data_IF_218850665844
#
_entry.id   IF_218850665844
#
_cell.length_a   1.000
_cell.length_b   1.000
_cell.length_c   1.000
_cell.angle_alpha   90.00
_cell.angle_beta   90.00
_cell.angle_gamma   90.00
#
_symmetry.space_group_name_H-M   'P 1'
#
loop_
_entity.id
_entity.type
_entity.pdbx_description
1 polymer ?
#
# COMPACT_ATOMS: atom_id res chain seq x y z
N UNK A 1 25.53 -7.53 1.54
CA UNK A 1 26.86 -8.68 1.11
C UNK A 1 25.67 -9.59 0.28
N UNK A 2 25.68 -10.31 -0.60
CA UNK A 2 24.80 -11.24 -1.59
C UNK A 2 24.67 -12.85 -0.26
N UNK A 3 23.67 -13.56 -0.31
CA UNK A 3 23.48 -14.78 0.31
C UNK A 3 23.80 -15.54 -0.30
N UNK A 4 23.90 -16.01 -1.70
CA UNK A 4 24.94 -16.87 -2.22
C UNK A 4 26.70 -16.92 -2.03
N UNK A 5 27.55 -15.56 -1.86
CA UNK A 5 28.70 -15.34 -1.56
C UNK A 5 28.73 -16.29 0.20
N UNK A 6 27.84 -16.01 0.78
CA UNK A 6 28.15 -16.96 1.89
C UNK A 6 27.96 -18.69 2.35
N UNK A 7 29.31 -19.19 2.30
CA UNK A 7 29.07 -20.70 2.21
C UNK A 7 28.75 -21.42 3.31
N UNK A 8 28.38 -20.81 4.74
CA UNK A 8 28.03 -22.04 5.40
C UNK A 8 26.31 -21.33 5.89
N UNK A 9 25.73 -22.62 6.02
CA UNK A 9 24.38 -22.32 5.51
C UNK A 9 23.59 -21.45 6.59
N UNK A 10 24.10 -21.90 7.60
CA UNK A 10 23.52 -21.15 9.25
C UNK A 10 24.02 -19.97 9.15
N UNK A 11 25.05 -19.30 8.71
CA UNK A 11 25.50 -17.85 8.80
C UNK A 11 24.47 -17.48 7.84
N UNK A 12 24.58 -18.14 6.67
CA UNK A 12 23.37 -17.57 5.41
C UNK A 12 22.40 -17.25 5.20
N UNK A 13 21.58 -18.31 6.30
CA UNK A 13 19.80 -18.28 7.13
C UNK A 13 19.86 -17.52 7.85
N UNK A 14 21.23 -17.08 9.07
CA UNK A 14 21.06 -15.44 9.43
C UNK A 14 21.13 -14.53 9.00
N UNK A 15 21.58 -14.48 8.11
CA UNK A 15 21.86 -13.22 6.89
C UNK A 15 20.50 -12.90 6.50
N UNK A 16 20.01 -13.66 6.04
CA UNK A 16 18.57 -13.75 5.13
C UNK A 16 17.21 -13.43 6.33
N UNK A 17 17.16 -13.73 7.42
CA UNK A 17 16.53 -13.44 8.59
C UNK A 17 16.21 -12.23 8.80
N UNK A 18 17.57 -11.42 9.18
CA UNK A 18 18.28 -10.19 9.18
C UNK A 18 17.24 -9.17 8.13
N UNK A 19 17.83 -9.74 6.80
CA UNK A 19 17.38 -8.97 5.42
C UNK A 19 16.10 -9.30 5.74
N UNK A 20 15.08 -10.35 5.76
CA UNK A 20 13.27 -10.02 5.85
C UNK A 20 13.15 -9.21 7.00
N UNK A 21 13.67 -9.34 8.36
CA UNK A 21 13.52 -8.32 9.38
C UNK A 21 13.56 -6.91 9.02
N UNK A 22 14.27 -6.22 8.34
CA UNK A 22 14.92 -4.76 7.93
C UNK A 22 13.87 -4.84 6.58
N UNK A 23 12.95 -5.65 6.18
CA UNK A 23 12.59 -5.35 4.68
C UNK A 23 10.62 -5.35 5.76
N UNK A 24 10.19 -6.27 6.44
CA UNK A 24 9.01 -5.92 7.27
C UNK A 24 9.19 -4.85 8.32
N UNK A 25 9.97 -4.12 8.63
CA UNK A 25 10.26 -3.27 9.36
C UNK A 25 10.15 -2.00 8.20
N UNK A 26 10.59 -2.05 7.30
CA UNK A 26 10.79 -0.89 6.37
C UNK A 26 8.99 -0.59 5.89
N UNK A 27 8.57 -2.25 5.62
CA UNK A 27 7.35 -1.98 5.37
C UNK A 27 5.89 -1.96 5.98
N UNK A 28 6.03 -1.44 7.43
CA UNK A 28 5.50 -1.21 8.21
C UNK A 28 4.34 -0.11 7.73
N UNK A 29 3.06 0.17 7.83
CA UNK A 29 2.36 1.04 7.58
C UNK A 29 2.73 2.51 8.43
N UNK A 30 3.28 2.67 9.29
CA UNK A 30 4.12 3.77 10.47
C UNK A 30 4.95 4.23 9.18
N UNK A 31 5.74 3.44 8.77
CA UNK A 31 7.04 3.57 7.84
C UNK A 31 6.71 4.32 6.31
N UNK A 32 5.72 3.90 6.17
CA UNK A 32 5.01 4.48 4.55
C UNK A 32 4.71 5.69 4.80
N UNK A 33 3.85 5.64 5.77
CA UNK A 33 3.11 7.28 6.35
C UNK A 33 4.51 8.38 6.48
N UNK A 34 5.30 8.22 7.27
CA UNK A 34 6.42 8.69 7.75
C UNK A 34 7.18 8.95 6.63
N UNK A 35 6.75 8.61 5.34
CA UNK A 35 7.41 8.77 4.23
C UNK A 35 6.92 9.19 3.20
N UNK A 36 5.69 9.65 3.07
CA UNK A 36 4.25 9.69 2.43
C UNK A 36 4.26 8.92 1.16
N UNK A 37 4.21 7.73 1.22
CA UNK A 37 4.11 6.97 0.24
C UNK A 37 2.35 6.39 0.62
N UNK A 38 1.80 6.76 1.60
CA UNK A 38 0.27 7.09 1.50
C UNK A 38 -0.04 7.93 3.14
N UNK A 39 -1.17 8.51 2.71
CA UNK A 39 -1.50 10.04 3.06
C UNK A 39 -2.03 9.48 4.30
N UNK A 40 -2.49 8.52 5.14
CA UNK A 40 -2.33 8.30 6.61
C UNK A 40 -2.37 6.85 7.03
N UNK A 41 -2.18 6.65 8.27
CA UNK A 41 -1.92 5.73 8.97
C UNK A 41 -3.75 5.79 9.97
N UNK A 42 -4.74 5.09 9.54
CA UNK A 42 -6.09 5.16 9.95
C UNK A 42 -6.05 4.35 11.81
N UNK A 43 -7.22 4.36 12.39
CA UNK A 43 -7.57 3.06 12.77
C UNK A 43 -8.82 2.06 12.11
N UNK A 44 -8.62 1.20 11.66
CA UNK A 44 -9.64 -0.05 10.99
C UNK A 44 -11.07 0.46 11.16
N UNK A 45 -11.21 0.88 12.45
CA UNK A 45 -12.53 1.73 12.80
C UNK A 45 -13.38 2.64 11.84
N UNK A 46 -12.39 3.55 11.60
CA UNK A 46 -12.75 4.73 11.34
C UNK A 46 -12.96 5.25 9.76
N UNK A 47 -12.42 3.70 8.59
CA UNK A 47 -12.00 3.92 7.64
C UNK A 47 -12.77 4.23 6.85
N UNK A 48 -14.84 3.98 7.07
CA UNK A 48 -16.05 4.34 6.66
C UNK A 48 -15.88 5.76 6.63
N UNK A 49 -15.42 6.73 7.65
CA UNK A 49 -15.41 7.91 7.99
C UNK A 49 -14.60 8.88 7.12
N UNK A 50 -13.27 8.34 7.14
CA UNK A 50 -12.33 8.86 6.48
C UNK A 50 -13.13 8.57 4.41
N UNK A 51 -13.37 7.93 3.84
CA UNK A 51 -14.08 7.26 2.70
C UNK A 51 -15.00 8.48 2.76
N UNK A 52 -16.10 8.81 3.60
CA UNK A 52 -17.03 9.58 3.21
C UNK A 52 -16.72 11.12 3.26
N UNK A 53 -15.56 11.31 3.76
CA UNK A 53 -15.05 12.54 3.99
C UNK A 53 -14.30 12.89 2.52
N UNK A 54 -13.55 12.28 1.99
CA UNK A 54 -12.42 11.88 0.54
C UNK A 54 -14.01 12.34 -0.16
N UNK A 55 -14.90 11.58 -0.24
CA UNK A 55 -15.96 11.57 -1.69
C UNK A 55 -16.45 13.71 -1.11
N UNK A 56 -16.84 13.71 -0.08
CA UNK A 56 -17.32 14.93 0.16
C UNK A 56 -16.20 16.44 -0.07
N UNK A 57 -14.84 16.09 -0.14
CA UNK A 57 -13.67 16.72 -0.45
C UNK A 57 -13.85 17.18 -2.05
N UNK A 58 -14.62 15.57 -2.69
CA UNK A 58 -14.36 16.46 -4.44
C UNK A 58 -15.68 17.13 -4.88
N UNK A 59 -15.16 17.90 -6.36
CA UNK A 59 -16.45 18.44 -6.48
C UNK A 59 -17.36 17.62 -7.05
N UNK A 60 -18.84 18.31 -7.39
CA UNK A 60 -19.73 17.22 -7.19
C UNK A 60 -19.97 16.16 -8.57
N UNK A 61 -20.08 15.46 -8.76
CA UNK A 61 -20.07 14.33 -9.87
C UNK A 61 -21.08 15.14 -10.65
N UNK A 62 -20.81 15.36 -12.06
CA UNK A 62 -21.57 16.29 -13.15
C UNK A 62 -21.88 15.22 -13.93
N UNK A 63 -23.22 14.59 -14.07
CA UNK A 63 -23.98 13.67 -14.73
C UNK A 63 -24.10 14.31 -16.03
N UNK A 64 -22.86 14.50 -16.95
CA UNK A 64 -23.32 14.86 -18.58
C UNK A 64 -24.00 13.82 -19.07
N UNK A 65 -24.95 14.15 -20.16
CA UNK A 65 -25.63 12.96 -20.43
C UNK A 65 -24.63 12.52 -21.90
N UNK A 66 -24.16 11.14 -21.20
CA UNK A 66 -23.00 10.30 -22.76
C UNK A 66 -23.93 9.97 -23.96
N UNK A 67 -23.12 10.86 -24.82
CA UNK A 67 -23.50 10.36 -26.41
C UNK A 67 -23.67 9.36 -27.09
N UNK A 68 -23.11 7.99 -26.20
CA UNK A 68 -23.02 6.86 -26.54
C UNK A 68 -23.16 5.66 -24.89
N UNK A 69 -23.42 5.16 -24.69
CA UNK A 69 -23.71 3.94 -23.82
C UNK A 69 -22.37 3.46 -23.78
N UNK A 70 -21.31 3.32 -22.25
CA UNK A 70 -20.19 3.02 -22.01
C UNK A 70 -20.28 1.15 -22.48
N UNK A 71 -19.14 0.55 -23.33
CA UNK A 71 -19.01 -0.47 -23.61
C UNK A 71 -18.29 -0.59 -22.16
N UNK A 72 -19.35 -1.44 -21.60
CA UNK A 72 -18.67 -2.27 -19.94
C UNK A 72 -18.28 -4.03 -20.55
N UNK A 73 -17.31 -3.97 -20.22
CA UNK A 73 -16.72 -5.37 -20.54
C UNK A 73 -17.69 -6.63 -19.59
N UNK A 74 -17.87 -7.92 -20.25
CA UNK A 74 -18.55 -8.80 -20.23
C UNK A 74 -17.35 -10.16 -18.98
N UNK A 75 -16.01 -9.77 -19.60
CA UNK A 75 -15.48 -10.48 -18.91
C UNK A 75 -14.85 -10.91 -17.14
#
# INVERSE_FOLDING_TARGET
>A
ARLEAISDLGERQAAYERMVEAAYNRGKGLNAGHVFEVDEVIDPADTRMWLIAGMKAGAPLVHEPQLRAPIIDAW
#
